data_IF_871730019459
#
_entry.id   IF_871730019459
#
_cell.length_a   1.000
_cell.length_b   1.000
_cell.length_c   1.000
_cell.angle_alpha   90.00
_cell.angle_beta   90.00
_cell.angle_gamma   90.00
#
_symmetry.space_group_name_H-M   'P 1'
#
loop_
_entity.id
_entity.type
_entity.pdbx_description
1 polymer ?
#
# COMPACT_ATOMS: atom_id res chain seq x y z
N UNK A 1 10.06 -16.10 -11.02
CA UNK A 1 10.03 -15.62 -9.55
C UNK A 1 8.86 -14.48 -9.35
N UNK A 2 7.90 -14.78 -8.35
CA UNK A 2 7.44 -13.39 -8.18
C UNK A 2 7.86 -12.09 -7.78
N UNK A 3 7.02 -11.17 -7.72
CA UNK A 3 7.43 -10.35 -7.35
C UNK A 3 6.76 -9.87 -6.22
N UNK A 4 7.26 -9.40 -4.99
CA UNK A 4 6.74 -8.87 -3.50
C UNK A 4 6.40 -7.68 -3.96
N UNK A 5 5.39 -7.40 -2.95
CA UNK A 5 4.40 -6.39 -3.09
C UNK A 5 4.29 -6.05 -1.77
N UNK A 6 4.51 -4.71 -0.91
CA UNK A 6 3.99 -4.71 0.50
C UNK A 6 3.38 -3.36 -0.69
N UNK A 7 1.76 -3.43 0.44
CA UNK A 7 0.98 -2.26 0.71
C UNK A 7 1.43 -1.62 2.11
N UNK A 8 2.24 -0.17 1.72
CA UNK A 8 2.79 0.07 3.46
C UNK A 8 1.76 1.41 3.61
N UNK A 9 0.90 1.35 4.79
CA UNK A 9 -0.09 2.08 5.36
C UNK A 9 0.56 2.34 6.99
N UNK A 10 -0.48 3.78 7.52
CA UNK A 10 -0.48 4.21 8.63
C UNK A 10 -0.49 3.31 9.71
N UNK A 11 -1.96 2.90 9.57
CA UNK A 11 -2.34 1.85 10.58
C UNK A 11 -3.41 3.01 11.59
N UNK A 12 -4.11 2.17 12.06
CA UNK A 12 -5.10 2.61 12.98
C UNK A 12 -6.00 2.03 14.22
N UNK A 13 -6.40 2.40 15.12
CA UNK A 13 -6.94 1.68 16.11
C UNK A 13 -8.15 0.81 15.46
N UNK A 14 -8.73 1.66 14.37
CA UNK A 14 -10.23 1.42 13.91
C UNK A 14 -9.46 -0.01 12.74
N UNK A 15 -10.46 -1.60 12.92
CA UNK A 15 -9.97 -2.46 12.33
C UNK A 15 -10.85 -2.07 10.67
N UNK A 16 -11.00 -1.13 10.96
CA UNK A 16 -12.58 -1.39 9.44
C UNK A 16 -11.42 -0.08 8.96
N UNK A 17 -10.55 0.80 9.15
CA UNK A 17 -9.48 1.19 8.41
C UNK A 17 -9.01 1.14 7.71
N UNK A 18 -8.50 -0.78 7.57
CA UNK A 18 -7.46 -1.64 6.82
C UNK A 18 -8.74 -2.21 5.45
N UNK A 19 -9.67 -2.26 5.86
CA UNK A 19 -10.77 -2.31 4.65
C UNK A 19 -10.02 -1.95 2.98
N UNK A 20 -10.49 -0.82 2.88
CA UNK A 20 -9.67 -1.09 1.57
C UNK A 20 -8.45 -1.04 1.28
N UNK A 21 -7.60 -1.18 2.28
CA UNK A 21 -6.12 -1.91 1.61
C UNK A 21 -6.25 -3.16 1.15
N UNK A 22 -7.18 -3.82 2.37
CA UNK A 22 -7.06 -5.57 2.11
C UNK A 22 -7.99 -5.57 0.38
N UNK A 23 -8.70 -5.00 -0.04
CA UNK A 23 -9.62 -5.13 -1.11
C UNK A 23 -8.66 -4.57 -2.43
N UNK A 24 -7.67 -3.55 -1.89
CA UNK A 24 -6.72 -3.58 -3.08
C UNK A 24 -5.44 -4.99 -2.99
N UNK A 25 -5.31 -5.41 -1.82
CA UNK A 25 -4.21 -6.82 -1.71
C UNK A 25 -4.70 -7.69 -2.45
N UNK A 26 -6.72 -7.72 -2.24
CA UNK A 26 -7.10 -9.07 -3.05
C UNK A 26 -6.97 -9.11 -4.42
N UNK A 27 -7.44 -7.70 -4.56
CA UNK A 27 -7.02 -7.71 -6.45
C UNK A 27 -6.18 -7.67 -6.95
N UNK A 28 -5.28 -6.97 -6.54
CA UNK A 28 -3.29 -7.78 -6.78
C UNK A 28 -3.14 -9.11 -6.28
N UNK A 29 -3.44 -10.07 -5.97
CA UNK A 29 -3.85 -11.08 -5.66
C UNK A 29 -4.15 -11.93 -6.51
N UNK A 30 -4.97 -11.93 -7.08
CA UNK A 30 -5.51 -12.10 -8.04
C UNK A 30 -4.88 -12.14 -9.52
N UNK A 31 -3.81 -11.25 -9.61
CA UNK A 31 -2.73 -11.47 -10.67
C UNK A 31 -1.19 -12.08 -10.33
N UNK A 32 -1.00 -13.12 -11.06
CA UNK A 32 -0.08 -14.20 -11.03
C UNK A 32 1.28 -14.11 -10.40
N UNK A 33 1.45 -12.92 -11.22
CA UNK A 33 2.79 -12.43 -11.08
C UNK A 33 3.03 -12.12 -9.38
N UNK A 34 1.88 -11.64 -8.78
CA UNK A 34 2.68 -11.24 -7.72
C UNK A 34 2.04 -11.85 -6.58
N UNK A 35 2.47 -11.65 -5.36
CA UNK A 35 2.64 -12.11 -3.67
C UNK A 35 2.07 -10.87 -3.06
N UNK A 36 1.32 -10.29 -2.56
CA UNK A 36 1.39 -9.22 -1.53
C UNK A 36 1.01 -8.98 -0.24
N UNK A 37 1.72 -8.55 0.66
CA UNK A 37 1.07 -8.21 2.01
C UNK A 37 0.78 -6.64 2.06
N UNK A 38 0.17 -6.78 3.33
CA UNK A 38 -0.19 -5.39 3.68
C UNK A 38 0.58 -5.06 5.39
N UNK A 39 1.96 -3.79 5.20
CA UNK A 39 2.00 -3.47 6.48
C UNK A 39 1.64 -1.93 6.82
N UNK A 40 1.78 -1.82 7.68
CA UNK A 40 1.54 -0.86 8.50
C UNK A 40 3.06 0.34 9.63
N UNK A 41 2.68 0.78 9.20
CA UNK A 41 3.82 1.80 10.43
C UNK A 41 3.61 1.62 11.77
N UNK A 42 2.23 1.71 12.17
CA UNK A 42 2.46 2.00 14.04
C UNK A 42 0.66 0.99 13.83
N UNK A 43 0.31 0.33 15.00
CA UNK A 43 -0.58 0.50 15.65
C UNK A 43 -1.30 -0.47 15.31
N UNK A 44 -1.32 -1.71 14.26
CA UNK A 44 -1.34 -2.80 13.60
C UNK A 44 -0.55 -3.49 13.13
N UNK A 45 -0.52 -4.76 12.66
CA UNK A 45 0.62 -5.76 11.92
C UNK A 45 0.01 -6.56 10.90
N UNK A 46 0.68 -6.56 10.23
CA UNK A 46 2.10 -7.04 10.11
C UNK A 46 2.90 -5.56 10.49
N UNK A 47 4.13 -5.46 10.61
CA UNK A 47 4.92 -4.33 10.55
C UNK A 47 5.82 -4.49 9.38
N UNK A 48 6.52 -3.47 8.62
CA UNK A 48 7.34 -3.76 7.64
C UNK A 48 8.38 -4.89 7.72
N UNK A 49 8.93 -4.92 9.03
CA UNK A 49 10.60 -5.70 8.93
C UNK A 49 9.09 -7.02 8.51
N UNK A 50 8.22 -7.35 9.09
CA UNK A 50 7.41 -8.70 8.99
C UNK A 50 6.61 -9.33 8.07
N UNK A 51 6.39 -8.20 7.34
CA UNK A 51 5.95 -8.62 5.83
C UNK A 51 7.23 -8.92 5.06
N UNK A 52 8.41 -7.66 5.12
CA UNK A 52 9.76 -8.32 4.20
C UNK A 52 10.17 -9.43 4.25
N UNK A 53 10.29 -9.82 6.00
CA UNK A 53 10.72 -11.31 6.52
C UNK A 53 9.46 -12.63 5.54
N UNK A 54 8.33 -12.27 5.71
CA UNK A 54 7.04 -13.27 5.72
C UNK A 54 7.36 -13.41 3.41
N UNK A 55 7.61 -12.06 2.89
CA UNK A 55 7.68 -12.40 1.16
C UNK A 55 8.93 -13.03 0.88
N UNK A 56 10.35 -12.86 1.88
CA UNK A 56 11.61 -13.57 1.79
C UNK A 56 11.10 -15.26 1.91
N UNK A 57 10.87 -15.10 2.93
CA UNK A 57 10.65 -16.37 3.09
C UNK A 57 9.67 -17.23 2.11
N UNK A 58 9.08 -16.76 1.22
CA UNK A 58 7.63 -16.89 0.00
C UNK A 58 8.91 -17.49 -0.72
N UNK A 59 10.18 -17.01 -1.06
CA UNK A 59 10.77 -17.16 -2.05
C UNK A 59 10.82 -15.80 -3.16
N UNK A 60 10.44 -15.00 -2.84
CA UNK A 60 9.84 -13.89 -3.98
C UNK A 60 11.62 -12.77 -4.28
N UNK A 61 11.34 -12.91 -5.22
CA UNK A 61 13.04 -11.66 -6.57
C UNK A 61 13.63 -10.84 -5.81
N UNK A 62 12.06 -10.00 -5.70
CA UNK A 62 12.21 -8.71 -5.61
C UNK A 62 11.10 -8.29 -4.54
N UNK A 63 11.56 -7.21 -4.06
CA UNK A 63 9.89 -6.30 -3.22
C UNK A 63 9.97 -4.88 -3.78
N UNK A 64 8.61 -4.30 -3.81
CA UNK A 64 8.50 -3.35 -4.22
C UNK A 64 7.24 -3.03 -2.92
N UNK A 65 7.78 -1.77 -2.41
CA UNK A 65 7.12 -1.15 -1.25
C UNK A 65 5.98 0.12 -2.10
N UNK A 66 5.07 0.26 -1.43
CA UNK A 66 3.77 1.24 -2.05
C UNK A 66 3.26 1.62 -1.12
N UNK A 67 3.70 2.87 -1.09
CA UNK A 67 2.97 3.80 0.19
C UNK A 67 1.80 4.02 -0.01
N UNK A 68 0.79 3.78 0.32
CA UNK A 68 -0.92 3.85 0.11
C UNK A 68 -1.47 4.44 1.14
N UNK A 69 -0.60 5.76 0.27
CA UNK A 69 -1.01 7.52 1.68
C UNK A 69 -0.90 8.29 0.02
N UNK A 70 -1.89 9.77 0.38
CA UNK A 70 -1.63 10.72 -0.60
C UNK A 70 -0.51 11.52 -0.45
N UNK A 71 0.30 12.08 0.35
CA UNK A 71 1.36 12.44 0.42
C UNK A 71 2.25 12.00 1.83
N UNK A 72 3.44 11.31 1.39
CA UNK A 72 4.68 11.44 2.68
C UNK A 72 4.82 12.88 3.42
N UNK A 73 4.50 12.50 4.52
CA UNK A 73 5.31 13.69 5.29
C UNK A 73 6.38 13.39 5.98
N UNK A 74 6.90 14.50 6.03
CA UNK A 74 7.92 14.72 6.15
C UNK A 74 9.24 13.53 6.72
N UNK A 75 8.54 13.03 7.76
CA UNK A 75 9.15 11.65 8.64
C UNK A 75 8.66 10.43 8.02
N UNK A 76 7.61 10.37 7.40
CA UNK A 76 7.62 8.62 6.49
C UNK A 76 8.64 8.85 5.30
N UNK A 77 8.38 10.03 4.67
CA UNK A 77 9.26 9.89 3.52
C UNK A 77 11.06 9.53 4.02
N UNK A 78 11.46 10.16 5.36
CA UNK A 78 12.72 9.75 5.43
C UNK A 78 13.51 8.30 6.15
N UNK A 79 11.93 7.69 6.74
CA UNK A 79 12.03 7.06 7.73
C UNK A 79 11.79 5.52 6.96
N UNK A 80 10.93 5.73 6.09
CA UNK A 80 10.67 4.44 5.56
C UNK A 80 12.28 3.90 4.72
N UNK A 81 12.67 4.37 4.08
CA UNK A 81 14.32 3.99 3.43
C UNK A 81 15.11 3.54 5.11
N UNK A 82 14.86 4.19 5.85
CA UNK A 82 15.99 3.21 7.36
C UNK A 82 15.11 2.01 7.47
N UNK A 83 13.53 2.18 7.36
CA UNK A 83 13.11 1.27 7.99
C UNK A 83 13.59 -0.15 7.11
N UNK A 84 13.54 -0.01 5.72
CA UNK A 84 13.93 -1.11 4.61
C UNK A 84 15.31 -1.29 5.45
N UNK A 85 16.48 0.46 5.43
CA UNK A 85 17.97 -0.82 5.57
C UNK A 85 18.23 -1.47 7.06
N UNK A 86 17.16 -1.17 7.53
CA UNK A 86 16.80 -2.09 9.34
C UNK A 86 16.60 -3.32 9.17
N UNK A 87 15.96 -3.26 8.39
CA UNK A 87 15.14 -5.05 7.64
C UNK A 87 16.33 -5.44 7.01
N UNK A 88 17.57 -5.14 5.83
CA UNK A 88 18.03 -5.83 5.47
C UNK A 88 18.16 -7.00 5.27
N UNK A 89 17.23 -6.60 4.27
CA UNK A 89 16.51 -7.94 2.98
C UNK A 89 17.63 -8.51 1.93
N UNK A 90 17.87 -9.74 1.64
CA UNK A 90 18.37 -10.35 1.04
C UNK A 90 18.11 -10.64 -0.48
N UNK A 91 17.25 -9.41 -1.01
CA UNK A 91 16.39 -9.65 -2.11
C UNK A 91 16.85 -7.78 -2.50
N UNK A 92 16.57 -7.31 -3.68
CA UNK A 92 16.38 -6.05 -3.99
C UNK A 92 14.88 -5.32 -3.32
N UNK A 93 14.72 -4.35 -2.74
CA UNK A 93 13.72 -3.62 -2.61
C UNK A 93 13.88 -2.38 -2.93
N UNK A 94 12.71 -1.36 -3.65
CA UNK A 94 12.32 -0.30 -4.26
C UNK A 94 11.34 0.30 -3.21
N UNK A 95 10.96 1.64 -3.06
CA UNK A 95 10.02 2.11 -2.89
C UNK A 95 9.35 3.05 -3.88
N UNK A 96 8.38 2.82 -4.03
CA UNK A 96 7.64 3.58 -4.90
C UNK A 96 6.95 4.97 -4.39
N UNK A 97 6.81 5.98 -5.52
CA UNK A 97 6.19 7.23 -5.03
C UNK A 97 4.79 6.63 -4.25
N UNK A 98 4.38 7.45 -3.05
CA UNK A 98 3.32 7.54 -2.67
C UNK A 98 2.14 7.23 -3.73
N UNK A 99 1.08 6.25 -3.33
CA UNK A 99 0.27 6.11 -4.53
C UNK A 99 -0.41 7.23 -5.08
N UNK A 100 -1.22 8.15 -3.72
CA UNK A 100 -1.78 9.62 -4.00
C UNK A 100 -1.23 10.21 -4.47
N UNK A 101 -0.27 10.04 -4.92
CA UNK A 101 0.89 10.99 -5.88
C UNK A 101 1.27 10.60 -6.95
N UNK A 102 0.60 9.56 -7.67
CA UNK A 102 0.81 8.80 -9.07
C UNK A 102 -0.18 9.73 -9.89
N UNK A 103 0.00 10.17 -11.00
CA UNK A 103 -1.13 10.45 -12.59
C UNK A 103 -2.24 9.58 -11.90
N UNK A 104 -2.09 7.90 -12.74
CA UNK A 104 -3.14 7.38 -12.90
C UNK A 104 -3.91 7.36 -11.70
N UNK A 105 -3.84 7.60 -10.66
CA UNK A 105 -4.67 7.79 -9.25
C UNK A 105 -5.31 8.76 -9.09
N UNK A 106 -4.51 10.13 -9.00
CA UNK A 106 -5.14 11.14 -9.33
C UNK A 106 -6.43 11.65 -10.37
N UNK A 107 -6.02 10.80 -11.82
CA UNK A 107 -6.79 10.84 -12.37
C UNK A 107 -8.54 9.81 -12.34
N UNK A 108 -8.34 9.04 -11.86
CA UNK A 108 -8.86 7.45 -11.15
C UNK A 108 -10.25 8.63 -10.10
N UNK A 109 -9.30 9.12 -9.09
CA UNK A 109 -9.99 9.78 -8.05
C UNK A 109 -11.24 10.88 -8.52
N UNK A 110 -10.35 11.77 -9.73
CA UNK A 110 -11.28 13.07 -10.27
C UNK A 110 -12.63 12.06 -11.38
N UNK A 111 -12.15 11.11 -11.75
CA UNK A 111 -13.22 10.79 -12.46
C UNK A 111 -14.53 10.17 -11.82
N UNK A 112 -13.94 9.57 -10.74
CA UNK A 112 -14.61 9.11 -9.38
C UNK A 112 -16.13 9.64 -8.87
N UNK A 113 -15.34 10.71 -8.57
CA UNK A 113 -16.33 12.53 -7.91
C UNK A 113 -17.03 12.74 -9.02
N UNK A 114 -16.21 12.84 -10.45
CA UNK A 114 -16.84 13.24 -11.71
C UNK A 114 -18.50 12.29 -11.90
N UNK A 115 -18.52 11.48 -11.77
CA UNK A 115 -19.18 10.09 -11.78
C UNK A 115 -19.97 10.48 -10.77
N UNK A 116 -19.70 10.50 -9.55
CA UNK A 116 -20.81 10.30 -8.31
C UNK A 116 -21.47 11.49 -8.37
N UNK A 117 -21.60 12.86 -9.25
CA UNK A 117 -22.54 14.14 -9.56
C UNK A 117 -23.32 13.63 -10.23
N UNK A 118 -23.24 12.72 -11.04
CA UNK A 118 -24.17 11.96 -12.05
C UNK A 118 -25.47 11.20 -11.42
N UNK A 119 -24.72 10.24 -10.14
CA UNK A 119 -25.62 9.13 -9.30
C UNK A 119 -26.60 9.75 -9.06
N UNK A 120 -27.97 9.28 -9.79
CA UNK A 120 -29.39 9.16 -9.12
C UNK A 120 -29.19 9.09 -7.24
N UNK A 121 -28.98 7.95 -6.50
CA UNK A 121 -28.31 7.51 -5.68
C UNK A 121 -27.24 8.91 -4.96
N UNK A 122 -26.33 9.68 -5.44
CA UNK A 122 -24.94 9.68 -5.13
C UNK A 122 -25.07 10.73 -4.48
N UNK A 123 -26.24 11.75 -4.45
CA UNK A 123 -26.70 12.85 -3.59
C UNK A 123 -26.33 12.58 -1.91
N UNK A 124 -26.03 14.07 -1.76
CA UNK A 124 -25.72 14.41 -0.22
C UNK A 124 -27.18 14.54 0.39
N UNK A 125 -26.79 13.82 1.71
CA UNK A 125 -28.10 14.01 2.41
C UNK A 125 -28.02 15.31 2.55
N UNK A 126 -29.38 16.02 3.11
CA UNK A 126 -29.57 17.41 3.34
C UNK A 126 -28.81 17.70 4.53
#
# INVERSE_FOLDING_TARGET
MKQGIVLFAHGSRDPEWARPFEQIAAALSRKKDFLVKIAFLELMRPSLDEAIADLVGSGVGSIRIVPVFFGAGGHVKEDLPRLVAAANPPVKVTIDPPIGEQAPVIEAIAAAIASESARPGGRASP
#
